data_IF_022382254971
#
_entry.id   IF_022382254971
#
_cell.length_a   1.000
_cell.length_b   1.000
_cell.length_c   1.000
_cell.angle_alpha   90.00
_cell.angle_beta   90.00
_cell.angle_gamma   90.00
#
_symmetry.space_group_name_H-M   'P 1'
#
loop_
_entity.id
_entity.type
_entity.pdbx_description
1 polymer ?
#
# COMPACT_ATOMS: atom_id res chain seq x y z
N UNK A 1 1.58 7.51 0.47
CA UNK A 1 0.99 6.49 0.85
C UNK A 1 1.26 5.37 1.39
N UNK A 2 0.54 4.48 2.03
CA UNK A 2 0.85 3.11 2.23
C UNK A 2 2.36 2.36 3.40
N UNK A 3 2.72 3.98 4.27
CA UNK A 3 3.52 3.61 5.45
C UNK A 3 2.11 3.66 6.89
N UNK A 4 2.36 2.41 7.60
CA UNK A 4 2.13 2.64 9.11
C UNK A 4 3.10 3.65 9.88
N UNK A 5 2.52 4.20 10.76
CA UNK A 5 2.98 4.84 11.81
C UNK A 5 2.92 4.34 13.03
N UNK A 6 4.24 3.74 13.27
CA UNK A 6 4.76 2.86 14.68
C UNK A 6 5.73 4.20 15.38
N UNK A 7 5.88 3.63 16.69
CA UNK A 7 6.47 4.50 17.74
C UNK A 7 7.15 3.15 18.50
N UNK A 8 8.79 3.61 18.94
CA UNK A 8 9.48 2.93 19.44
C UNK A 8 9.35 2.40 20.90
N UNK A 9 8.80 1.89 21.61
CA UNK A 9 8.67 1.16 23.21
C UNK A 9 10.02 1.45 23.70
N UNK A 10 11.37 1.53 23.62
CA UNK A 10 12.56 1.58 24.14
C UNK A 10 13.08 3.10 23.71
N UNK A 11 12.09 4.22 23.06
CA UNK A 11 12.47 5.47 22.85
C UNK A 11 11.95 6.56 23.68
N UNK A 12 12.67 7.04 25.02
CA UNK A 12 11.57 7.82 25.64
C UNK A 12 11.34 8.98 25.45
N UNK A 13 12.14 9.43 23.97
CA UNK A 13 10.95 10.65 22.85
C UNK A 13 9.91 10.32 22.37
N UNK A 14 9.89 8.87 22.23
CA UNK A 14 8.82 8.15 21.64
C UNK A 14 8.38 7.84 20.48
N UNK A 15 9.65 7.78 19.69
CA UNK A 15 9.39 8.86 18.18
C UNK A 15 8.87 7.67 17.53
N UNK A 16 8.63 8.39 16.21
CA UNK A 16 8.08 7.92 15.08
C UNK A 16 8.72 7.80 14.27
N UNK A 17 8.29 6.29 13.52
CA UNK A 17 9.05 5.46 12.47
C UNK A 17 7.29 5.57 11.63
N UNK A 18 7.77 5.68 10.36
CA UNK A 18 6.89 5.96 8.88
C UNK A 18 7.40 3.93 8.65
N UNK A 19 6.60 2.83 8.80
CA UNK A 19 6.85 1.64 8.18
C UNK A 19 6.57 1.11 7.25
N UNK A 20 6.82 0.70 6.21
CA UNK A 20 6.24 0.30 5.26
C UNK A 20 6.26 -1.37 5.13
N UNK A 21 5.37 -1.78 4.26
CA UNK A 21 4.60 -3.36 4.19
C UNK A 21 4.13 -3.93 5.82
N UNK A 22 4.06 -3.01 6.52
CA UNK A 22 3.62 -3.62 7.99
C UNK A 22 1.37 -3.02 7.40
N UNK A 23 0.87 -3.69 8.48
CA UNK A 23 -0.50 -3.03 8.23
C UNK A 23 -0.68 -2.80 9.92
N UNK A 24 -1.52 -1.67 10.07
CA UNK A 24 -2.12 -1.35 11.81
C UNK A 24 -2.26 -2.53 12.95
N UNK A 25 -2.03 -2.31 13.80
CA UNK A 25 -1.68 -3.68 14.64
C UNK A 25 -1.43 -4.69 14.73
N UNK A 26 -0.24 -4.77 13.78
CA UNK A 26 0.38 -5.97 13.59
C UNK A 26 2.14 -5.56 14.13
N UNK A 27 2.43 -6.89 14.92
CA UNK A 27 4.01 -7.02 15.45
C UNK A 27 4.90 -6.92 14.33
N UNK A 28 6.14 -6.36 14.15
CA UNK A 28 6.61 -6.69 12.70
C UNK A 28 8.44 -6.65 13.05
N UNK A 29 8.88 -6.95 12.50
CA UNK A 29 10.79 -6.66 12.75
C UNK A 29 10.67 -5.55 11.59
N UNK A 30 11.29 -4.29 11.86
CA UNK A 30 11.23 -3.49 10.71
C UNK A 30 13.40 -3.25 10.96
N UNK A 31 13.50 -2.72 9.25
CA UNK A 31 14.73 -2.67 9.30
C UNK A 31 14.79 -0.82 8.82
N UNK A 32 15.75 -0.07 9.43
CA UNK A 32 15.84 0.96 8.93
C UNK A 32 16.48 1.30 7.93
N UNK A 33 15.08 2.38 6.68
CA UNK A 33 16.25 2.71 5.58
C UNK A 33 16.59 3.97 5.67
N UNK A 34 15.97 5.06 6.55
CA UNK A 34 16.18 6.51 6.32
C UNK A 34 16.38 6.60 8.19
N UNK A 35 17.13 7.79 8.66
CA UNK A 35 17.29 8.33 9.96
C UNK A 35 17.40 9.54 9.75
N UNK A 36 17.13 10.01 9.37
CA UNK A 36 16.65 11.65 9.51
C UNK A 36 16.74 12.55 11.19
N UNK A 37 16.51 13.64 11.31
CA UNK A 37 16.59 14.52 12.58
C UNK A 37 15.41 14.30 13.05
N UNK A 38 13.67 14.32 11.81
CA UNK A 38 13.16 14.58 12.06
C UNK A 38 11.97 13.63 11.74
N UNK A 39 12.88 12.87 10.61
CA UNK A 39 11.76 11.28 10.34
C UNK A 39 12.87 10.07 10.38
N UNK A 40 12.24 8.78 10.78
CA UNK A 40 12.75 7.63 10.08
C UNK A 40 12.19 6.94 9.38
N UNK A 41 12.25 6.17 8.43
CA UNK A 41 11.88 5.17 7.67
C UNK A 41 12.22 3.57 8.01
N UNK A 42 10.95 2.90 8.03
CA UNK A 42 11.32 1.60 7.63
C UNK A 42 10.91 0.99 6.77
N UNK A 43 11.32 -0.90 6.82
CA UNK A 43 10.42 -1.79 6.04
C UNK A 43 10.51 -2.65 7.04
N UNK A 44 9.12 -3.35 6.94
CA UNK A 44 8.71 -4.47 7.89
C UNK A 44 9.58 -5.87 7.18
N UNK A 45 10.70 -6.49 7.35
CA UNK A 45 11.14 -7.14 7.21
C UNK A 45 10.53 -8.79 7.26
N UNK A 46 9.69 -8.78 8.82
CA UNK A 46 9.33 -9.99 9.23
C UNK A 46 7.37 -9.53 10.14
N UNK A 47 6.95 -10.46 9.95
CA UNK A 47 5.53 -10.16 10.88
C UNK A 47 5.82 -11.69 11.81
N UNK A 48 5.30 -10.94 12.96
CA UNK A 48 5.75 -11.64 14.05
C UNK A 48 4.29 -11.80 14.50
N UNK A 49 3.07 -10.90 14.48
CA UNK A 49 1.91 -11.15 14.59
C UNK A 49 1.72 -10.45 13.37
N UNK A 50 -0.01 -11.07 12.66
CA UNK A 50 -0.33 -10.58 11.40
C UNK A 50 -1.80 -10.27 11.76
N UNK A 51 -2.58 -8.85 11.05
CA UNK A 51 -3.33 -8.66 10.79
C UNK A 51 -4.30 -9.84 9.47
N UNK A 52 -5.25 -9.49 10.21
CA UNK A 52 -6.35 -10.78 9.36
C UNK A 52 -6.42 -10.07 8.09
N UNK A 53 -6.28 -8.74 7.76
CA UNK A 53 -6.03 -8.21 6.32
C UNK A 53 -5.01 -8.66 5.47
N UNK A 54 -4.06 -8.92 6.21
CA UNK A 54 -2.61 -9.47 5.63
C UNK A 54 -2.68 -10.51 4.13
N UNK A 55 -2.16 -10.23 3.30
CA UNK A 55 -2.38 -11.48 2.59
C UNK A 55 -0.76 -11.34 1.58
N UNK A 56 -0.84 -12.49 1.31
CA UNK A 56 0.70 -12.92 0.33
C UNK A 56 0.72 -12.15 -1.08
N UNK A 57 1.36 -10.89 -0.90
CA UNK A 57 1.65 -10.31 -2.26
C UNK A 57 1.87 -10.93 -3.79
N UNK A 58 1.32 -10.35 -4.70
CA UNK A 58 1.35 -10.81 -5.92
C UNK A 58 2.76 -10.52 -6.40
N UNK A 59 3.73 -9.29 -5.98
CA UNK A 59 4.80 -9.00 -6.71
C UNK A 59 5.59 -9.05 -5.64
N UNK A 60 6.42 -10.18 -5.20
CA UNK A 60 7.65 -10.05 -4.51
C UNK A 60 8.64 -9.12 -4.89
N UNK A 61 9.08 -8.73 -5.89
CA UNK A 61 10.08 -7.66 -6.22
C UNK A 61 9.75 -5.92 -5.69
N UNK A 62 8.12 -6.13 -5.29
CA UNK A 62 7.91 -5.01 -4.71
C UNK A 62 7.95 -4.86 -3.39
N UNK A 63 8.41 -5.98 -2.88
CA UNK A 63 8.21 -5.88 -1.32
C UNK A 63 9.27 -5.17 -0.11
N UNK A 64 9.88 -5.54 0.81
CA UNK A 64 10.60 -5.09 1.38
C UNK A 64 12.39 -4.93 0.51
N UNK A 65 12.63 -3.77 0.36
CA UNK A 65 14.37 -3.34 -0.10
C UNK A 65 13.93 -3.28 -1.91
N UNK A 66 12.41 -3.58 -1.99
CA UNK A 66 11.97 -3.85 -3.58
C UNK A 66 11.81 -2.45 -4.18
N UNK A 67 11.51 -2.91 -5.20
CA UNK A 67 10.86 -1.40 -6.63
C UNK A 67 10.11 -0.92 -5.66
N UNK A 68 9.22 0.17 -6.59
CA UNK A 68 8.30 0.76 -6.03
C UNK A 68 7.32 0.52 -6.92
N UNK A 69 5.86 0.66 -6.84
CA UNK A 69 4.68 0.42 -6.83
C UNK A 69 3.50 -0.28 -6.52
N UNK A 70 3.93 -1.36 -5.59
CA UNK A 70 3.49 -2.24 -4.93
C UNK A 70 3.13 -2.19 -3.75
N UNK A 71 3.09 -1.14 -3.26
CA UNK A 71 3.15 -0.64 -1.45
C UNK A 71 2.10 -1.32 -0.48
N UNK A 72 0.86 -1.74 -1.59
CA UNK A 72 -0.25 -1.95 -1.06
C UNK A 72 -0.11 -3.69 -1.23
N UNK A 73 0.20 -4.34 -2.06
CA UNK A 73 0.34 -5.57 -2.79
C UNK A 73 0.27 -6.99 -1.62
N UNK A 74 0.34 -6.83 -0.35
CA UNK A 74 0.05 -7.06 0.97
C UNK A 74 -1.09 -7.30 1.55
N UNK A 75 -1.63 -6.22 1.52
CA UNK A 75 -2.95 -5.84 2.44
C UNK A 75 -4.53 -6.41 1.33
N UNK A 76 -5.58 -7.21 2.05
CA UNK A 76 -6.38 -7.28 0.99
C UNK A 76 -7.03 -6.55 0.31
N UNK A 77 -7.64 -6.74 -0.88
CA UNK A 77 -8.55 -5.34 -1.28
C UNK A 77 -9.90 -4.47 -0.93
N UNK A 78 -10.56 -5.70 0.08
CA UNK A 78 -11.54 -4.67 1.04
C UNK A 78 -10.84 -3.92 1.83
N UNK A 79 -9.57 -4.35 2.61
CA UNK A 79 -9.28 -3.42 3.19
C UNK A 79 -8.29 -2.32 3.05
N UNK A 80 -7.92 -2.73 1.75
CA UNK A 80 -6.99 -1.24 0.75
C UNK A 80 -8.31 -0.06 0.74
N UNK A 81 -9.76 -0.66 0.43
CA UNK A 81 -10.55 0.02 -0.17
C UNK A 81 -11.02 0.65 1.33
N UNK A 82 -11.32 0.20 2.26
CA UNK A 82 -11.83 0.41 3.56
C UNK A 82 -10.01 2.02 4.11
N UNK A 83 -9.23 1.62 3.81
CA UNK A 83 -7.97 2.45 4.18
C UNK A 83 -7.69 3.49 3.59
N UNK A 84 -8.25 3.00 1.51
CA UNK A 84 -8.18 4.82 0.98
C UNK A 84 -9.02 5.10 1.51
N UNK A 85 -10.72 4.99 2.11
CA UNK A 85 -11.97 5.61 2.39
C UNK A 85 -11.19 6.68 3.51
N UNK A 86 -10.93 5.79 4.67
CA UNK A 86 -10.45 6.80 5.68
C UNK A 86 -9.30 7.91 5.37
N UNK A 87 -7.97 7.46 4.30
CA UNK A 87 -7.66 8.86 4.26
C UNK A 87 -8.22 10.18 3.63
N UNK A 88 -9.26 9.49 2.32
CA UNK A 88 -9.93 10.71 1.83
C UNK A 88 -10.64 11.72 2.72
N UNK A 89 -11.51 10.30 3.88
CA UNK A 89 -11.82 11.32 4.95
C UNK A 89 -11.28 12.49 5.86
N UNK A 90 -10.26 11.92 6.54
CA UNK A 90 -8.85 12.32 6.70
C UNK A 90 -8.70 14.04 5.60
N UNK A 91 -8.42 13.62 4.56
CA UNK A 91 -7.89 14.80 3.59
C UNK A 91 -9.14 15.72 3.48
N UNK A 92 -10.25 15.20 3.00
CA UNK A 92 -11.56 16.17 3.26
C UNK A 92 -11.25 17.25 4.44
N UNK A 93 -11.13 16.63 5.77
CA UNK A 93 -11.23 16.92 6.96
C UNK A 93 -10.23 18.28 7.08
N UNK A 94 -8.41 18.04 6.86
CA UNK A 94 -7.43 18.25 7.13
C UNK A 94 -7.26 19.76 5.98
N UNK A 95 -7.23 19.24 4.67
CA UNK A 95 -7.23 20.33 3.31
C UNK A 95 -8.50 20.81 3.10
N UNK A 96 -9.54 19.90 3.24
CA UNK A 96 -11.20 20.72 2.58
C UNK A 96 -11.85 21.46 3.74
N UNK A 97 -11.32 21.51 5.04
CA UNK A 97 -11.84 22.34 5.77
C UNK A 97 -13.17 21.17 6.56
N UNK A 98 -13.82 21.85 7.55
CA UNK A 98 -14.77 20.82 8.52
C UNK A 98 -16.23 21.19 7.75
N UNK A 99 -16.37 22.85 6.64
CA UNK A 99 -17.68 22.56 5.99
C UNK A 99 -17.81 21.99 4.95
N UNK A 100 -16.52 21.44 4.19
CA UNK A 100 -16.18 20.15 3.43
C UNK A 100 -16.63 19.10 3.99
N UNK A 101 -16.40 18.57 4.56
CA UNK A 101 -15.83 17.58 5.67
C UNK A 101 -17.55 17.35 5.72
N UNK A 102 -18.24 17.95 6.60
CA UNK A 102 -19.41 17.75 7.07
C UNK A 102 -20.53 17.62 5.85
N UNK A 103 -20.17 18.57 4.42
CA UNK A 103 -20.88 18.32 3.26
C UNK A 103 -21.11 17.24 2.79
N UNK A 104 -19.73 16.72 2.41
CA UNK A 104 -19.67 14.85 2.38
C UNK A 104 -20.32 14.62 3.05
N UNK A 105 -19.79 14.22 4.81
CA UNK A 105 -20.05 13.21 5.74
C UNK A 105 -22.09 13.34 5.65
N UNK A 106 -22.86 14.58 5.18
CA UNK A 106 -24.08 14.29 5.16
C UNK A 106 -24.66 13.50 3.66
N UNK A 107 -23.75 13.22 2.68
CA UNK A 107 -24.36 12.23 1.76
C UNK A 107 -24.51 10.65 2.46
N UNK A 108 -25.85 10.28 1.82
CA UNK A 108 -26.27 8.90 2.24
C UNK A 108 -25.29 8.12 2.03
N UNK A 109 -24.11 7.89 1.12
CA UNK A 109 -23.04 6.94 0.77
C UNK A 109 -21.98 7.35 1.57
N UNK A 110 -21.77 8.33 2.44
CA UNK A 110 -21.04 8.74 3.26
C UNK A 110 -20.87 8.58 4.94
N UNK A 111 -22.48 8.19 4.91
CA UNK A 111 -22.76 8.64 6.29
C UNK A 111 -21.97 7.31 7.29
N UNK A 112 -21.65 8.16 8.68
CA UNK A 112 -20.92 7.10 9.35
C UNK A 112 -19.55 6.86 8.94
N UNK A 113 -18.90 7.21 7.77
CA UNK A 113 -17.43 6.76 7.72
C UNK A 113 -16.59 8.28 7.28
N UNK A 114 -17.99 9.29 6.99
CA UNK A 114 -17.10 11.36 6.78
C UNK A 114 -16.32 11.00 4.66
N UNK A 115 -16.67 10.01 4.20
CA UNK A 115 -16.12 9.54 2.73
C UNK A 115 -16.93 8.70 2.07
N UNK A 116 -17.24 9.15 0.91
CA UNK A 116 -17.89 8.51 0.04
C UNK A 116 -17.26 6.88 -0.15
N UNK A 117 -18.06 5.79 -0.48
CA UNK A 117 -17.03 4.51 -0.56
C UNK A 117 -16.22 4.37 -2.04
N UNK A 118 -14.75 3.69 -1.53
CA UNK A 118 -14.44 3.08 -2.46
C UNK A 118 -14.61 1.92 -3.38
N UNK A 119 -14.92 1.75 -4.45
CA UNK A 119 -15.75 0.65 -4.91
C UNK A 119 -14.77 -0.40 -5.90
N UNK A 120 -15.05 -1.64 -6.00
CA UNK A 120 -14.17 -2.45 -6.49
C UNK A 120 -14.56 -1.98 -7.83
N UNK A 121 -13.32 -2.35 -8.49
CA UNK A 121 -13.39 -2.67 -10.34
C UNK A 121 -14.89 -3.76 -10.47
N UNK A 122 -15.10 -3.75 -11.77
CA UNK A 122 -16.17 -4.80 -11.76
C UNK A 122 -15.23 -6.29 -12.33
N UNK A 123 -14.11 -6.49 -12.37
CA UNK A 123 -12.70 -7.49 -12.47
C UNK A 123 -12.78 -7.93 -11.18
N UNK A 124 -12.57 -7.05 -10.16
CA UNK A 124 -12.40 -7.33 -8.56
C UNK A 124 -13.43 -8.15 -8.02
N UNK A 125 -15.04 -7.75 -7.73
CA UNK A 125 -15.72 -7.96 -7.43
C UNK A 125 -16.78 -9.13 -8.13
N UNK A 126 -15.85 -9.61 -9.29
CA UNK A 126 -16.17 -10.72 -10.18
C UNK A 126 -15.60 -11.77 -9.73
N UNK A 127 -13.94 -11.62 -9.49
CA UNK A 127 -12.80 -12.47 -8.97
C UNK A 127 -13.20 -12.87 -7.09
N UNK A 128 -13.41 -12.02 -6.29
CA UNK A 128 -13.83 -11.79 -5.33
C UNK A 128 -15.74 -12.77 -5.15
N UNK A 129 -16.49 -12.49 -6.04
CA UNK A 129 -17.60 -13.65 -6.37
C UNK A 129 -17.33 -14.81 -6.37
N UNK A 130 -16.54 -14.98 -7.45
CA UNK A 130 -16.04 -16.21 -8.27
C UNK A 130 -15.60 -17.63 -7.24
N UNK A 131 -15.44 -18.16 -7.59
CA UNK A 131 -14.67 -19.79 -6.78
C UNK A 131 -13.31 -19.91 -7.43
N UNK A 132 -12.69 -19.32 -8.38
CA UNK A 132 -10.93 -19.59 -8.73
C UNK A 132 -10.16 -18.51 -8.04
N UNK A 133 -9.51 -19.72 -7.16
CA UNK A 133 -8.33 -18.91 -5.87
C UNK A 133 -6.90 -17.82 -6.71
N UNK A 134 -7.03 -18.32 -8.56
CA UNK A 134 -6.31 -17.63 -9.35
C UNK A 134 -6.91 -15.93 -9.53
N UNK A 135 -7.83 -16.35 -9.84
CA UNK A 135 -8.33 -14.81 -9.98
C UNK A 135 -8.56 -13.85 -8.83
N UNK A 136 -9.02 -14.44 -7.72
CA UNK A 136 -8.83 -13.83 -6.78
C UNK A 136 -7.64 -13.10 -6.02
N UNK A 137 -6.42 -14.34 -6.34
CA UNK A 137 -5.20 -13.56 -6.39
C UNK A 137 -4.47 -12.97 -6.76
N UNK A 138 -5.26 -12.78 -8.21
CA UNK A 138 -4.74 -11.68 -8.98
C UNK A 138 -5.61 -10.55 -9.18
N UNK A 139 -6.76 -10.33 -8.58
CA UNK A 139 -7.89 -9.54 -8.35
C UNK A 139 -6.57 -8.08 -8.14
N UNK A 140 -7.29 -6.65 -8.71
CA UNK A 140 -6.31 -5.91 -8.73
C UNK A 140 -5.50 -5.17 -9.15
N UNK A 141 -4.74 -6.77 -9.87
CA UNK A 141 -3.91 -6.79 -10.67
C UNK A 141 -4.25 -5.98 -12.05
N UNK A 142 -3.21 -6.26 -13.39
CA UNK A 142 -3.41 -6.00 -14.18
C UNK A 142 -3.90 -4.52 -14.98
N UNK A 143 -3.71 -3.91 -14.13
CA UNK A 143 -4.44 -2.43 -14.15
C UNK A 143 -3.37 -1.24 -14.94
N UNK A 144 -2.47 -1.18 -15.13
CA UNK A 144 -1.42 -0.49 -15.69
C UNK A 144 -1.52 -0.73 -17.42
N UNK A 145 -1.54 0.62 -18.08
CA UNK A 145 -1.48 0.19 -19.50
C UNK A 145 0.22 1.23 -20.09
N UNK A 146 0.76 1.81 -19.13
CA UNK A 146 2.02 2.47 -19.05
C UNK A 146 2.97 1.71 -17.70
N UNK A 147 4.09 1.50 -18.30
CA UNK A 147 4.77 1.16 -17.45
C UNK A 147 6.30 1.61 -17.74
N UNK A 148 7.39 2.06 -17.14
CA UNK A 148 8.77 2.63 -17.74
C UNK A 148 9.53 2.17 -16.79
N UNK A 149 10.46 1.14 -17.84
CA UNK A 149 11.87 0.54 -17.37
C UNK A 149 12.81 1.12 -17.50
N UNK A 150 13.86 0.58 -16.55
CA UNK A 150 15.18 1.23 -17.13
C UNK A 150 16.29 -0.33 -17.52
N UNK A 151 17.43 0.42 -18.49
CA UNK A 151 17.80 -1.08 -18.64
C UNK A 151 19.15 -0.92 -17.71
N UNK A 152 19.22 -2.22 -16.66
CA UNK A 152 20.69 -2.18 -15.82
C UNK A 152 21.86 -2.15 -16.96
N UNK A 153 22.61 -2.54 -16.03
CA UNK A 153 24.44 -2.06 -16.93
C UNK A 153 24.73 -4.09 -17.29
N UNK A 154 23.63 -4.90 -16.62
CA UNK A 154 23.32 -6.33 -17.22
C UNK A 154 22.79 -6.40 -18.51
N UNK A 155 22.01 -5.46 -19.07
CA UNK A 155 20.59 -5.86 -20.20
C UNK A 155 19.58 -5.94 -19.85
N UNK A 156 19.12 -5.85 -18.61
CA UNK A 156 18.22 -6.48 -18.10
C UNK A 156 17.17 -5.65 -17.52
N UNK A 157 15.42 -5.79 -17.79
CA UNK A 157 14.65 -4.76 -17.44
C UNK A 157 14.41 -4.61 -15.82
N UNK A 158 14.67 -3.44 -15.30
CA UNK A 158 14.73 -3.03 -14.05
C UNK A 158 13.83 -1.76 -13.60
N UNK A 159 13.28 -1.39 -12.74
CA UNK A 159 12.59 -0.54 -12.13
C UNK A 159 13.59 0.04 -10.79
N UNK A 160 13.29 1.40 -10.69
CA UNK A 160 13.99 1.95 -9.34
C UNK A 160 13.23 1.32 -8.19
N UNK A 161 14.27 1.17 -7.08
CA UNK A 161 13.94 0.71 -6.09
C UNK A 161 13.31 1.52 -5.04
N UNK A 162 12.25 1.64 -4.35
CA UNK A 162 12.08 2.27 -3.46
C UNK A 162 12.30 4.01 -3.21
N UNK A 163 12.43 4.65 -3.39
CA UNK A 163 13.05 6.17 -2.76
C UNK A 163 14.52 6.11 -3.00
N UNK A 164 14.94 5.12 -4.35
CA UNK A 164 16.31 4.96 -4.54
C UNK A 164 16.47 5.22 -5.84
N UNK A 165 17.35 5.53 -5.84
CA UNK A 165 18.23 5.79 -7.76
C UNK A 165 18.67 3.99 -8.37
N UNK A 166 18.70 3.21 -7.12
CA UNK A 166 19.74 2.49 -7.78
C UNK A 166 18.30 1.32 -8.81
N UNK A 167 19.00 0.77 -9.60
CA UNK A 167 17.87 -0.16 -10.47
C UNK A 167 18.09 -1.24 -10.29
N UNK A 168 16.78 -2.25 -10.02
CA UNK A 168 16.58 -3.28 -9.59
C UNK A 168 16.16 -3.81 -10.55
N UNK A 169 16.81 -5.07 -11.04
CA UNK A 169 15.76 -6.26 -12.08
C UNK A 169 14.42 -6.45 -12.15
N UNK A 170 13.62 -6.60 -13.00
CA UNK A 170 12.59 -7.63 -12.15
C UNK A 170 12.19 -8.23 -13.33
N UNK A 171 11.44 -9.84 -12.79
CA UNK A 171 11.18 -10.61 -13.99
C UNK A 171 9.38 -10.67 -14.02
N UNK A 172 8.77 -9.95 -13.06
CA UNK A 172 7.40 -10.00 -13.07
C UNK A 172 7.07 -8.63 -13.32
N UNK A 173 6.06 -8.25 -13.88
CA UNK A 173 5.32 -6.61 -14.13
C UNK A 173 3.93 -7.27 -13.66
N UNK A 174 3.02 -7.40 -12.97
CA UNK A 174 1.51 -8.30 -12.67
C UNK A 174 1.13 -6.95 -12.69
N UNK A 175 0.91 -5.79 -11.99
CA UNK A 175 0.22 -4.54 -12.26
C UNK A 175 -0.11 -4.34 -13.89
N UNK A 176 1.07 -4.87 -14.95
CA UNK A 176 0.49 -4.54 -16.26
C UNK A 176 -0.38 -5.21 -17.15
N UNK A 177 -1.20 -4.70 -17.34
CA UNK A 177 -2.20 -4.92 -18.47
C UNK A 177 -1.55 -6.45 -18.97
N UNK A 178 -1.95 -7.68 -19.69
CA UNK A 178 -1.89 -8.82 -20.39
C UNK A 178 -2.47 -8.05 -21.65
N UNK A 179 -1.35 -8.12 -22.65
CA UNK A 179 -1.82 -8.22 -23.91
C UNK A 179 -1.96 -9.64 -24.48
#
# INVERSE_FOLDING_TARGET
>A
GGHCVARLDDDPAGRVVFVRHALPGEVVRAVLTEKSAKIWRADAVEVLSASPDRVRSVWREAGPGGVGGGELGHVALSAQRTWKRWVLADCLRRIGGEEVAAAVAALPEAAGTGAVPVEAMPSEAAAEAGDDPRARRLAGTGTRTRIALTITDDGLAGMHGFRSGTVLPVTSLPLAVST
#
